data_IF_047798576838
#
_entry.id   IF_047798576838
#
_cell.length_a   1.000
_cell.length_b   1.000
_cell.length_c   1.000
_cell.angle_alpha   90.00
_cell.angle_beta   90.00
_cell.angle_gamma   90.00
#
_symmetry.space_group_name_H-M   'P 1'
#
loop_
_entity.id
_entity.type
_entity.pdbx_description
1 polymer ?
#
# COMPACT_ATOMS: atom_id res chain seq x y z
N UNK A 1 -30.56 -22.15 -3.45
CA UNK A 1 -29.38 -22.10 -2.42
C UNK A 1 -27.45 -22.16 -3.08
N UNK A 2 -26.91 -20.70 -3.10
CA UNK A 2 -25.94 -20.94 -3.27
C UNK A 2 -24.93 -20.96 -2.02
N UNK A 3 -23.98 -21.82 -2.02
CA UNK A 3 -23.20 -22.51 -0.90
C UNK A 3 -22.74 -21.18 -0.58
N UNK A 4 -22.58 -21.38 1.13
CA UNK A 4 -21.78 -20.05 1.36
C UNK A 4 -19.96 -20.03 0.87
N UNK A 5 -19.33 -21.17 0.91
CA UNK A 5 -18.17 -21.27 0.42
C UNK A 5 -17.98 -21.00 -0.64
N UNK A 6 -18.92 -21.19 -2.18
CA UNK A 6 -18.78 -20.68 -3.38
C UNK A 6 -19.19 -19.09 -3.44
N UNK A 7 -19.92 -18.30 -2.55
CA UNK A 7 -19.57 -17.07 -2.17
C UNK A 7 -18.01 -16.34 -1.85
N UNK A 8 -17.91 -17.56 -0.52
CA UNK A 8 -16.45 -17.01 -0.23
C UNK A 8 -15.26 -17.39 -1.04
N UNK A 9 -15.48 -18.28 -2.27
CA UNK A 9 -14.41 -18.53 -3.23
C UNK A 9 -14.86 -17.24 -4.51
N UNK A 10 -16.08 -17.14 -4.48
CA UNK A 10 -16.00 -16.04 -5.69
C UNK A 10 -15.30 -14.46 -4.84
N UNK A 11 -15.70 -14.41 -4.24
CA UNK A 11 -14.81 -13.04 -3.35
C UNK A 11 -13.56 -12.81 -3.11
N UNK A 12 -12.98 -13.79 -3.17
CA UNK A 12 -11.44 -14.20 -2.83
C UNK A 12 -11.17 -13.90 -4.22
N UNK A 13 -11.32 -14.79 -5.27
CA UNK A 13 -11.23 -14.72 -6.80
C UNK A 13 -10.97 -13.48 -7.06
N UNK A 14 -12.23 -12.45 -7.04
CA UNK A 14 -12.09 -11.03 -7.21
C UNK A 14 -11.61 -10.35 -6.33
N UNK A 15 -11.09 -10.53 -5.73
CA UNK A 15 -9.79 -10.16 -5.23
C UNK A 15 -8.79 -9.95 -5.60
N UNK A 16 -8.40 -11.20 -5.87
CA UNK A 16 -7.09 -11.07 -6.25
C UNK A 16 -6.87 -10.72 -7.61
N UNK A 17 -7.73 -11.10 -8.57
CA UNK A 17 -8.08 -10.15 -9.70
C UNK A 17 -7.52 -8.92 -9.67
N UNK A 18 -8.12 -8.19 -8.75
CA UNK A 18 -8.03 -6.61 -8.61
C UNK A 18 -6.98 -6.60 -8.15
N UNK A 19 -6.18 -7.42 -7.31
CA UNK A 19 -5.29 -6.89 -7.09
C UNK A 19 -3.72 -7.09 -7.90
N UNK A 20 -4.15 -8.35 -8.83
CA UNK A 20 -2.82 -8.21 -10.17
C UNK A 20 -3.25 -6.84 -10.93
N UNK A 21 -4.56 -7.02 -11.03
CA UNK A 21 -4.70 -5.27 -12.16
C UNK A 21 -4.55 -4.31 -11.94
N UNK A 22 -4.30 -4.24 -10.24
CA UNK A 22 -3.78 -2.80 -9.58
C UNK A 22 -1.93 -3.26 -9.93
N UNK A 23 -1.32 -3.94 -9.29
CA UNK A 23 0.12 -4.31 -9.67
C UNK A 23 0.64 -3.83 -11.17
N UNK A 24 -0.34 -4.83 -12.27
CA UNK A 24 0.04 -4.50 -13.28
C UNK A 24 -0.29 -3.29 -14.00
N UNK A 25 -1.55 -2.41 -12.99
CA UNK A 25 -1.46 -0.71 -13.59
C UNK A 25 -0.02 -0.43 -13.17
N UNK A 26 0.26 -0.40 -11.78
CA UNK A 26 1.81 0.14 -11.20
C UNK A 26 2.80 -0.24 -12.01
N UNK A 27 3.54 -1.04 -11.86
CA UNK A 27 4.34 -1.90 -12.32
C UNK A 27 4.44 -2.08 -13.49
N UNK A 28 3.71 -1.97 -14.25
CA UNK A 28 3.55 -1.91 -16.04
C UNK A 28 4.01 -3.75 -16.54
N UNK A 29 3.48 -3.95 -17.81
CA UNK A 29 3.82 -5.79 -17.95
C UNK A 29 4.88 -6.61 -17.39
N UNK A 30 5.96 -5.04 -17.70
CA UNK A 30 7.91 -5.83 -17.42
C UNK A 30 7.72 -6.26 -15.99
N UNK A 31 7.57 -5.58 -15.08
CA UNK A 31 7.62 -5.74 -13.74
C UNK A 31 6.51 -6.04 -13.09
N UNK A 32 5.57 -6.47 -13.42
CA UNK A 32 4.09 -6.60 -12.15
C UNK A 32 4.18 -8.30 -11.92
N UNK A 33 5.08 -8.65 -12.90
CA UNK A 33 5.07 -10.25 -12.16
C UNK A 33 6.90 -10.75 -11.74
N UNK A 34 7.04 -9.75 -11.23
CA UNK A 34 8.53 -9.72 -10.47
C UNK A 34 8.06 -9.83 -9.19
N UNK A 35 9.41 -10.83 -8.22
CA UNK A 35 9.29 -10.44 -7.05
C UNK A 35 9.19 -9.14 -6.09
N UNK A 36 8.53 -8.54 -5.72
CA UNK A 36 8.25 -6.82 -5.31
C UNK A 36 9.71 -6.87 -4.63
N UNK A 37 10.64 -6.80 -4.50
CA UNK A 37 11.83 -7.16 -3.53
C UNK A 37 12.40 -6.08 -4.02
N UNK A 38 13.44 -5.17 -3.31
CA UNK A 38 14.97 -4.21 -3.56
C UNK A 38 15.53 -4.51 -4.65
N UNK A 39 15.86 -5.77 -4.99
CA UNK A 39 16.65 -6.26 -6.03
C UNK A 39 16.29 -6.59 -7.04
N UNK A 40 14.73 -6.08 -7.17
CA UNK A 40 13.77 -6.57 -7.58
C UNK A 40 12.93 -5.70 -8.81
N UNK A 41 11.83 -6.24 -8.16
CA UNK A 41 10.65 -5.21 -8.84
C UNK A 41 10.39 -3.67 -8.58
N UNK A 42 11.07 -3.24 -7.41
CA UNK A 42 11.60 -1.99 -6.39
C UNK A 42 13.35 -1.68 -6.78
N UNK A 43 13.33 -2.32 -7.63
CA UNK A 43 15.49 -1.90 -7.91
C UNK A 43 15.18 -0.10 -8.58
N UNK A 44 14.43 0.33 -8.90
CA UNK A 44 14.70 1.91 -9.19
C UNK A 44 13.82 2.60 -8.55
N UNK A 45 12.86 1.99 -7.53
CA UNK A 45 12.44 2.92 -6.49
C UNK A 45 12.99 2.91 -5.18
N UNK A 46 14.21 2.84 -4.77
CA UNK A 46 15.01 2.99 -3.59
C UNK A 46 15.32 4.64 -3.20
N UNK A 47 15.41 5.57 -4.31
CA UNK A 47 15.48 6.99 -4.10
C UNK A 47 13.90 7.37 -3.47
N UNK A 48 12.92 6.56 -3.72
CA UNK A 48 11.56 7.30 -2.99
C UNK A 48 11.29 6.41 -1.70
N UNK A 49 11.81 5.38 -1.76
CA UNK A 49 11.90 4.57 -0.23
C UNK A 49 12.86 5.11 0.87
N UNK A 50 13.89 5.82 0.03
CA UNK A 50 14.69 6.39 1.40
C UNK A 50 14.67 7.82 1.52
N UNK A 51 13.64 8.42 0.70
CA UNK A 51 12.88 9.75 1.34
C UNK A 51 12.27 9.72 2.62
N UNK A 52 11.50 8.36 2.93
CA UNK A 52 11.29 8.40 4.32
C UNK A 52 9.65 9.10 4.22
N UNK A 53 9.53 9.27 3.30
CA UNK A 53 7.65 9.90 3.31
C UNK A 53 6.36 8.45 3.97
N UNK A 54 6.93 7.30 3.77
CA UNK A 54 6.39 6.34 4.45
C UNK A 54 7.30 5.19 4.91
N UNK A 55 6.81 5.18 6.11
CA UNK A 55 7.78 4.08 6.61
C UNK A 55 7.19 3.19 8.16
N UNK A 56 7.36 1.66 7.62
CA UNK A 56 7.02 0.71 8.59
C UNK A 56 7.18 0.77 9.74
N UNK A 57 6.68 0.60 11.16
CA UNK A 57 7.32 1.30 12.19
C UNK A 57 7.81 0.00 12.97
N UNK A 58 8.88 -0.06 13.50
CA UNK A 58 9.28 -1.42 14.15
C UNK A 58 8.36 -1.61 15.73
N UNK A 59 7.23 -0.87 15.78
CA UNK A 59 6.48 -0.93 17.12
C UNK A 59 5.25 -1.54 16.56
N UNK A 60 4.31 -1.72 16.78
CA UNK A 60 2.62 -3.00 16.54
C UNK A 60 2.04 -1.56 17.77
N UNK A 61 0.35 -1.43 17.24
CA UNK A 61 -0.63 -0.98 18.06
C UNK A 61 -0.77 -1.67 19.30
N UNK A 62 -1.94 -1.91 20.44
CA UNK A 62 -2.10 -2.16 21.23
C UNK A 62 -3.12 -3.63 20.89
N UNK A 63 -3.21 -4.00 19.56
CA UNK A 63 -4.39 -4.88 18.84
C UNK A 63 -3.07 -5.43 18.02
N UNK A 64 -2.11 -5.59 17.74
CA UNK A 64 -0.54 -5.79 17.24
C UNK A 64 -0.31 -5.42 15.62
N UNK A 65 -1.21 -4.38 15.56
CA UNK A 65 -1.56 -4.16 14.45
C UNK A 65 -0.18 -3.79 13.50
N UNK A 66 0.57 -3.89 12.53
CA UNK A 66 1.24 -2.81 12.05
C UNK A 66 1.44 -1.16 11.66
N UNK A 67 2.29 -0.54 12.18
CA UNK A 67 1.85 0.52 11.69
C UNK A 67 2.74 1.34 10.73
N UNK A 68 1.71 1.99 9.62
CA UNK A 68 2.26 2.65 8.32
C UNK A 68 2.75 3.88 8.73
N UNK A 69 3.93 4.95 8.84
CA UNK A 69 3.78 6.26 9.59
C UNK A 69 4.27 6.93 8.27
N UNK A 70 3.43 7.71 7.80
CA UNK A 70 3.55 8.76 6.57
C UNK A 70 3.56 10.26 6.88
N UNK A 71 4.50 10.35 6.71
CA UNK A 71 5.33 12.16 7.14
C UNK A 71 5.34 13.23 5.41
N UNK A 72 4.23 13.41 5.45
CA UNK A 72 4.03 14.78 4.67
C UNK A 72 5.25 15.55 4.27
N UNK A 73 5.97 15.73 5.58
CA UNK A 73 7.19 16.86 5.31
C UNK A 73 8.35 16.11 4.78
N UNK A 74 8.43 15.01 4.27
CA UNK A 74 9.52 14.49 3.80
C UNK A 74 9.04 14.30 2.46
N UNK A 75 8.35 14.80 1.77
CA UNK A 75 8.04 14.89 0.29
C UNK A 75 8.38 15.81 -0.07
N UNK A 76 9.32 14.88 -1.34
CA UNK A 76 10.18 15.76 -1.83
C UNK A 76 10.57 15.54 -3.90
N UNK A 77 9.71 15.87 -4.69
CA UNK A 77 9.05 15.34 -5.99
C UNK A 77 10.70 15.88 -6.91
N UNK A 78 11.33 16.39 -6.55
CA UNK A 78 12.80 16.74 -7.28
C UNK A 78 13.47 15.71 -6.92
N UNK A 79 13.26 14.37 -6.73
CA UNK A 79 14.26 13.28 -6.32
C UNK A 79 13.44 12.22 -6.59
N UNK A 80 11.81 12.35 -6.94
CA UNK A 80 11.58 10.64 -7.60
C UNK A 80 10.40 10.77 -8.00
N UNK A 81 9.49 10.22 -9.16
CA UNK A 81 8.76 10.67 -9.28
C UNK A 81 7.20 10.23 -8.54
N UNK A 82 6.04 10.20 -8.81
CA UNK A 82 5.07 9.90 -8.12
C UNK A 82 4.14 8.71 -8.16
N UNK A 83 4.70 7.88 -9.55
CA UNK A 83 5.16 6.48 -9.55
C UNK A 83 5.40 5.79 -9.27
N UNK A 84 7.16 6.33 -8.81
CA UNK A 84 7.77 5.57 -7.58
C UNK A 84 7.25 5.42 -6.45
N UNK A 85 6.86 6.57 -5.91
CA UNK A 85 6.09 6.80 -4.71
C UNK A 85 4.67 6.20 -4.17
N UNK A 86 4.19 5.97 -5.43
CA UNK A 86 3.12 5.33 -5.51
C UNK A 86 3.31 3.32 -5.59
N UNK A 87 4.73 3.39 -5.93
CA UNK A 87 5.44 1.40 -6.03
C UNK A 87 5.67 1.55 -4.68
N UNK A 88 6.49 2.66 -4.32
CA UNK A 88 6.87 2.05 -2.73
C UNK A 88 5.89 2.09 -1.59
N UNK A 89 4.75 2.89 -1.98
CA UNK A 89 3.60 3.16 -0.53
C UNK A 89 2.80 1.66 -0.93
N UNK A 90 2.73 1.20 -2.22
CA UNK A 90 1.90 -0.21 -2.27
C UNK A 90 2.81 -1.45 -1.99
N UNK A 91 4.10 -1.49 -1.99
CA UNK A 91 5.48 -2.16 -1.46
C UNK A 91 5.19 -2.37 0.31
N UNK A 92 4.87 -1.44 0.78
CA UNK A 92 5.19 -1.13 2.23
C UNK A 92 3.65 -1.72 2.74
N UNK A 93 2.75 -1.36 2.16
CA UNK A 93 1.40 -2.01 2.55
C UNK A 93 1.47 -3.53 2.19
N UNK A 94 2.40 -4.15 1.25
CA UNK A 94 2.34 -5.54 0.98
C UNK A 94 3.28 -6.15 1.82
N UNK A 95 4.05 -5.51 2.63
CA UNK A 95 4.96 -5.81 3.65
C UNK A 95 4.53 -6.18 5.16
N UNK A 96 3.49 -4.99 4.78
CA UNK A 96 2.71 -4.85 6.62
C UNK A 96 2.07 -6.08 6.68
N UNK A 97 1.12 -6.42 5.14
CA UNK A 97 -0.01 -7.31 4.93
C UNK A 97 0.62 -8.96 5.04
N UNK A 98 1.79 -9.05 5.11
CA UNK A 98 2.09 -10.58 5.10
C UNK A 98 2.10 -10.99 6.67
N UNK A 99 2.02 -9.98 8.04
CA UNK A 99 1.65 -10.46 9.28
C UNK A 99 0.23 -11.28 9.09
N UNK A 100 0.19 -12.47 9.56
CA UNK A 100 -1.21 -12.86 10.01
C UNK A 100 -2.09 -12.15 10.54
N UNK A 101 -1.34 -11.66 11.52
CA UNK A 101 -2.16 -10.25 12.58
C UNK A 101 -3.10 -9.40 11.48
N UNK A 102 -2.24 -9.03 10.90
CA UNK A 102 -3.03 -7.35 9.97
C UNK A 102 -3.74 -8.21 8.46
N UNK A 103 -3.55 -9.35 8.29
CA UNK A 103 -4.65 -9.84 7.78
C UNK A 103 -6.39 -9.78 8.28
N UNK A 104 -6.17 -10.37 9.22
CA UNK A 104 -7.65 -10.24 10.08
C UNK A 104 -7.90 -8.57 10.62
N UNK A 105 -7.49 -7.66 11.21
CA UNK A 105 -7.14 -6.86 12.15
C UNK A 105 -7.02 -5.43 11.20
N UNK A 106 -6.18 -5.38 9.80
CA UNK A 106 -6.26 -4.35 8.83
C UNK A 106 -4.51 -3.75 9.79
N UNK A 107 -4.23 -2.41 9.15
CA UNK A 107 -2.87 -1.63 9.07
C UNK A 107 -3.28 -1.16 9.52
N UNK A 108 -2.82 0.24 10.50
CA UNK A 108 -3.07 1.52 10.82
C UNK A 108 -2.09 2.55 10.42
N UNK A 109 -3.06 3.64 9.42
CA UNK A 109 -1.69 4.35 9.23
C UNK A 109 -2.00 5.53 10.01
N UNK A 110 -0.81 6.47 10.19
CA UNK A 110 -0.37 7.32 11.28
C UNK A 110 -0.04 8.62 10.20
N UNK A 111 -0.54 9.21 9.92
CA UNK A 111 -0.14 10.58 9.49
C UNK A 111 -0.08 12.09 10.38
N UNK A 112 1.29 12.48 9.73
CA UNK A 112 2.03 13.68 10.34
C UNK A 112 2.15 14.48 8.85
N UNK A 113 1.45 16.10 9.23
CA UNK A 113 1.53 16.75 8.06
C UNK A 113 1.87 18.54 8.69
N UNK A 114 2.02 18.30 10.59
CA UNK A 114 2.10 19.56 10.85
C UNK A 114 3.30 20.32 10.34
N UNK A 115 4.29 19.70 9.23
CA UNK A 115 5.07 21.20 8.94
C UNK A 115 4.92 20.86 7.22
N UNK A 116 4.29 20.70 6.57
CA UNK A 116 3.96 20.41 5.47
C UNK A 116 3.41 21.87 4.71
N UNK A 117 4.26 22.45 3.69
CA UNK A 117 3.95 22.87 2.85
C UNK A 117 3.12 22.79 2.59
N UNK A 118 2.08 23.91 1.64
CA UNK A 118 0.89 23.66 0.48
C UNK A 118 1.82 23.74 -0.85
N UNK A 119 3.32 23.48 -1.19
CA UNK A 119 3.84 22.92 -2.35
C UNK A 119 4.06 21.58 -2.56
N UNK A 120 4.17 21.04 -0.80
CA UNK A 120 4.26 19.43 -0.85
C UNK A 120 2.94 18.62 -0.86
N UNK A 121 1.41 19.56 -0.76
CA UNK A 121 0.61 18.90 -0.48
C UNK A 121 -0.12 19.01 -1.99
N UNK A 122 0.23 17.67 -2.52
CA UNK A 122 -0.60 17.30 -4.12
C UNK A 122 -1.90 16.62 -3.40
N UNK A 123 -3.38 17.26 -3.49
CA UNK A 123 -4.17 16.55 -3.24
C UNK A 123 -4.78 15.16 -4.09
N UNK A 124 -4.13 15.16 -5.66
CA UNK A 124 -4.45 14.42 -6.18
C UNK A 124 -4.03 13.06 -6.52
N UNK A 125 -2.32 13.44 -5.84
CA UNK A 125 -1.74 12.19 -5.26
C UNK A 125 -2.12 11.19 -3.91
N UNK A 126 -2.86 11.96 -2.75
CA UNK A 126 -3.09 12.09 -1.99
C UNK A 126 -4.49 11.20 -1.64
N UNK A 127 -5.40 11.66 -2.91
CA UNK A 127 -6.76 11.08 -3.17
C UNK A 127 -6.29 10.11 -3.88
N UNK A 128 -5.52 9.63 -4.54
CA UNK A 128 -5.14 8.23 -5.16
C UNK A 128 -4.25 6.97 -3.96
N UNK A 129 -3.29 7.64 -2.97
CA UNK A 129 -2.81 6.52 -2.14
C UNK A 129 -4.47 6.27 -1.00
N UNK A 130 -5.41 7.60 -0.76
CA UNK A 130 -6.33 6.71 -0.27
C UNK A 130 -7.17 5.71 -1.14
N UNK A 131 -7.34 6.34 -1.94
CA UNK A 131 -7.97 4.71 -2.70
C UNK A 131 -7.35 3.81 -2.91
N UNK A 132 -5.98 3.55 -3.01
CA UNK A 132 -5.52 2.90 -2.64
C UNK A 132 -5.38 1.41 -1.33
N UNK A 133 -5.07 2.43 -0.54
CA UNK A 133 -5.36 2.21 0.83
C UNK A 133 -7.00 1.09 0.93
N UNK A 134 -8.04 1.75 0.56
CA UNK A 134 -9.10 1.27 0.59
C UNK A 134 -9.46 0.27 -0.61
N UNK A 135 -8.83 0.34 -1.64
CA UNK A 135 -8.93 -0.67 -2.83
C UNK A 135 -8.44 -2.23 -1.92
N UNK A 136 -7.11 -1.79 -1.57
CA UNK A 136 -5.92 -2.43 -0.79
C UNK A 136 -7.10 -3.57 0.47
N UNK A 137 -7.42 -2.90 0.98
CA UNK A 137 -8.04 -3.34 2.36
C UNK A 137 -9.74 -4.09 1.96
N UNK A 138 -10.02 -4.04 0.73
CA UNK A 138 -10.98 -4.11 0.33
C UNK A 138 -10.34 -5.84 -0.71
N UNK A 139 -9.38 -5.24 -0.86
CA UNK A 139 -9.03 -6.66 -1.78
C UNK A 139 -7.99 -7.71 -0.49
N UNK A 140 -7.82 -7.20 0.29
CA UNK A 140 -6.98 -8.59 1.61
C UNK A 140 -8.60 -9.19 2.50
N UNK A 141 -9.14 -8.39 3.17
CA UNK A 141 -10.01 -9.18 4.02
C UNK A 141 -11.18 -8.72 4.66
N UNK A 142 -11.99 -7.51 3.97
CA UNK A 142 -12.74 -6.63 5.11
C UNK A 142 -14.29 -7.51 3.95
N UNK A 143 -14.85 -8.54 4.73
CA UNK A 143 -16.03 -8.68 5.02
C UNK A 143 -16.61 -8.15 5.75
N UNK A 144 -17.70 -7.00 5.53
CA UNK A 144 -18.16 -6.17 6.31
C UNK A 144 -19.17 -6.91 6.57
N UNK A 145 -19.77 -7.89 7.68
CA UNK A 145 -20.79 -8.29 8.35
C UNK A 145 -21.22 -7.15 9.65
#
# INVERSE_FOLDING_TARGET
PSCILCTYAQLAARRLVRHWDFKRKLFGPAKCFLPMTLSSAMSDDIPALSAGFIQLLPVKDEYGRNILYVNMCRQDWTKYSKESMMRVYWYLLHVASADPVDRRCGIVLVHNSLSATWKQVDMAFYRQLVAISQKYHTALGRSIH
#
